data_IF_271421005146
#
_entry.id   IF_271421005146
#
_cell.length_a   1.000
_cell.length_b   1.000
_cell.length_c   1.000
_cell.angle_alpha   90.00
_cell.angle_beta   90.00
_cell.angle_gamma   90.00
#
_symmetry.space_group_name_H-M   'P 1'
#
loop_
_entity.id
_entity.type
_entity.pdbx_description
1 polymer ?
#
# COMPACT_ATOMS: atom_id res chain seq x y z
N UNK A 1 -13.63 -1.98 -3.51
CA UNK A 1 -14.97 -1.55 -4.18
C UNK A 1 -15.21 -2.98 -5.28
N UNK A 2 -16.42 -3.35 -6.06
CA UNK A 2 -16.30 -4.19 -7.19
C UNK A 2 -15.68 -4.15 -8.16
N UNK A 3 -14.77 -4.67 -8.61
CA UNK A 3 -14.35 -5.06 -9.46
C UNK A 3 -14.49 -5.31 -10.73
N UNK A 4 -16.05 -5.79 -10.42
CA UNK A 4 -16.68 -5.78 -11.65
C UNK A 4 -17.55 -5.11 -12.38
N UNK A 5 -17.85 -3.63 -11.49
CA UNK A 5 -18.12 -2.64 -12.37
C UNK A 5 -17.00 -1.75 -12.89
N UNK A 6 -15.32 -2.22 -13.10
CA UNK A 6 -14.18 -1.45 -13.81
C UNK A 6 -14.54 -1.63 -15.48
N UNK A 7 -14.20 -0.42 -16.08
CA UNK A 7 -14.11 -0.62 -17.66
C UNK A 7 -13.16 -1.57 -17.79
N UNK A 8 -13.52 -2.73 -18.67
CA UNK A 8 -12.53 -3.60 -19.18
C UNK A 8 -11.88 -3.23 -20.35
N UNK A 9 -12.25 -2.21 -21.07
CA UNK A 9 -11.78 -1.77 -22.32
C UNK A 9 -10.96 -0.94 -22.43
N UNK A 10 -11.08 -0.37 -21.58
CA UNK A 10 -9.97 1.35 -20.68
C UNK A 10 -8.83 0.51 -19.69
N UNK A 11 -9.24 -0.58 -19.09
CA UNK A 11 -7.81 -1.65 -18.92
C UNK A 11 -7.18 -2.29 -19.37
N UNK A 12 -7.97 -2.69 -20.65
CA UNK A 12 -7.07 -3.57 -21.69
C UNK A 12 -6.55 -2.48 -22.71
N UNK A 13 -6.81 -1.40 -22.87
CA UNK A 13 -6.16 0.14 -23.44
C UNK A 13 -4.91 0.19 -22.52
N UNK A 14 -4.97 0.77 -21.59
CA UNK A 14 -4.37 1.56 -20.60
C UNK A 14 -2.81 -0.09 -20.51
N UNK A 15 -3.30 -1.47 -20.59
CA UNK A 15 -2.47 -2.18 -20.19
C UNK A 15 -1.22 -2.61 -21.25
N UNK A 16 -2.12 -2.51 -22.25
CA UNK A 16 -1.31 -2.16 -23.64
C UNK A 16 -0.54 -1.06 -23.92
N UNK A 17 -0.87 0.18 -23.33
CA UNK A 17 0.29 1.41 -23.23
C UNK A 17 0.82 0.79 -22.32
N UNK A 18 1.22 0.28 -21.06
CA UNK A 18 2.50 -0.17 -20.25
C UNK A 18 2.88 -0.71 -20.62
N UNK A 19 2.37 -1.89 -21.90
CA UNK A 19 3.41 -3.39 -22.12
C UNK A 19 4.37 -2.61 -23.18
N UNK A 20 3.97 -1.64 -24.41
CA UNK A 20 4.51 -0.34 -25.18
C UNK A 20 5.51 0.05 -24.59
N UNK A 21 5.57 0.40 -23.65
CA UNK A 21 6.37 1.63 -22.60
C UNK A 21 7.55 1.07 -22.15
N UNK A 22 7.18 -0.17 -21.33
CA UNK A 22 8.25 -1.39 -21.28
C UNK A 22 8.89 -1.64 -22.07
N UNK A 23 8.51 -2.19 -23.44
CA UNK A 23 9.21 -2.96 -24.41
C UNK A 23 9.81 -1.91 -25.21
N UNK A 24 9.91 -0.52 -24.68
CA UNK A 24 10.59 0.73 -25.49
C UNK A 24 12.02 1.33 -24.50
N UNK A 25 12.32 -0.10 -23.79
CA UNK A 25 13.67 -0.33 -23.00
C UNK A 25 13.69 0.96 -21.82
N UNK A 26 13.17 2.26 -22.05
CA UNK A 26 13.33 3.59 -21.56
C UNK A 26 12.49 3.41 -20.13
N UNK A 27 12.94 2.67 -19.43
CA UNK A 27 11.94 2.48 -18.18
C UNK A 27 12.55 3.15 -16.89
N UNK A 28 11.33 4.13 -16.32
CA UNK A 28 11.61 5.13 -15.43
C UNK A 28 10.40 5.26 -14.50
N UNK A 29 10.48 5.88 -13.42
CA UNK A 29 9.20 6.07 -12.49
C UNK A 29 8.18 5.46 -12.65
N UNK A 30 7.57 6.73 -13.65
CA UNK A 30 5.94 6.38 -14.09
C UNK A 30 6.06 5.14 -15.12
N UNK A 31 6.75 4.44 -15.73
CA UNK A 31 6.65 3.31 -16.41
C UNK A 31 6.59 2.19 -15.56
N UNK A 32 6.88 2.28 -13.86
CA UNK A 32 7.18 1.20 -13.05
C UNK A 32 5.87 1.08 -12.55
N UNK A 33 5.72 2.94 -12.02
CA UNK A 33 4.23 2.94 -11.49
C UNK A 33 2.93 2.65 -12.03
N UNK A 34 2.92 2.88 -13.76
CA UNK A 34 1.78 2.24 -14.92
C UNK A 34 1.69 0.90 -14.54
N UNK A 35 2.87 -0.10 -14.80
CA UNK A 35 2.96 -1.39 -14.50
C UNK A 35 2.68 -2.30 -12.89
N UNK A 36 2.65 -1.47 -11.88
CA UNK A 36 2.05 -1.66 -11.21
C UNK A 36 0.89 -1.78 -10.61
N UNK A 37 -0.12 -0.23 -11.68
CA UNK A 37 -1.34 0.28 -11.24
C UNK A 37 -2.04 -1.02 -12.70
N UNK A 38 -1.28 -1.37 -13.89
CA UNK A 38 -1.97 -2.64 -14.59
C UNK A 38 -2.00 -3.54 -13.59
N UNK A 39 -0.79 -4.29 -12.89
CA UNK A 39 -1.33 -5.73 -12.28
C UNK A 39 -2.81 -5.70 -11.14
N UNK A 40 -2.83 -3.94 -10.85
CA UNK A 40 -3.73 -3.85 -9.74
C UNK A 40 -5.30 -4.06 -10.61
N UNK A 41 -4.92 -3.32 -11.74
CA UNK A 41 -6.61 -3.30 -12.72
C UNK A 41 -6.37 -4.94 -13.26
N UNK A 42 -6.31 -5.81 -13.70
CA UNK A 42 -6.21 -6.85 -14.48
C UNK A 42 -6.60 -7.61 -13.36
N UNK A 43 -6.20 -7.53 -12.34
CA UNK A 43 -6.65 -8.42 -10.93
C UNK A 43 -8.01 -8.86 -10.87
N UNK A 44 -8.97 -9.83 -10.90
CA UNK A 44 -10.38 -9.91 -10.33
C UNK A 44 -10.91 -9.06 -9.03
N UNK A 45 -9.85 -9.26 -8.13
CA UNK A 45 -10.00 -8.70 -6.66
C UNK A 45 -8.80 -8.79 -5.95
N UNK A 46 -8.65 -8.09 -4.67
CA UNK A 46 -7.53 -7.64 -4.18
C UNK A 46 -6.64 -8.94 -4.10
N UNK A 47 -7.40 -10.03 -3.55
CA UNK A 47 -7.01 -11.43 -3.05
C UNK A 47 -6.19 -12.00 -4.05
N UNK A 48 -6.84 -11.90 -5.44
CA UNK A 48 -5.95 -12.36 -6.64
C UNK A 48 -5.04 -11.46 -7.45
N UNK A 49 -4.56 -10.52 -6.81
CA UNK A 49 -3.71 -9.50 -7.45
C UNK A 49 -2.59 -10.58 -7.26
N UNK A 50 -1.47 -10.08 -8.09
CA UNK A 50 0.13 -10.71 -8.40
C UNK A 50 0.82 -9.86 -7.69
N UNK A 51 0.94 -10.61 -6.09
CA UNK A 51 1.61 -9.42 -5.15
C UNK A 51 3.12 -10.04 -5.57
N UNK A 52 3.54 -10.68 -6.16
CA UNK A 52 4.80 -11.41 -6.62
C UNK A 52 5.55 -10.55 -7.43
N UNK A 53 4.95 -10.83 -8.31
CA UNK A 53 5.25 -9.01 -9.34
C UNK A 53 4.93 -7.80 -9.37
N UNK A 54 4.18 -7.09 -8.33
CA UNK A 54 4.02 -6.14 -7.37
C UNK A 54 5.17 -5.57 -6.92
N UNK A 55 5.73 -6.88 -5.87
CA UNK A 55 6.76 -6.46 -5.12
C UNK A 55 7.96 -6.53 -6.19
N UNK A 56 8.37 -6.99 -7.04
CA UNK A 56 9.09 -7.13 -8.40
C UNK A 56 9.83 -5.79 -8.93
N UNK A 57 8.17 -5.45 -8.68
CA UNK A 57 8.25 -3.90 -9.65
C UNK A 57 8.77 -2.84 -8.88
N UNK A 58 8.31 -2.98 -7.13
CA UNK A 58 8.11 -1.79 -6.48
C UNK A 58 10.63 -1.64 -6.07
N UNK A 59 10.84 -3.36 -6.35
CA UNK A 59 12.38 -3.19 -6.09
C UNK A 59 12.75 -3.07 -7.42
N UNK A 60 12.29 -2.85 -8.25
CA UNK A 60 13.08 -2.44 -9.62
C UNK A 60 12.38 -0.39 -9.43
N UNK A 61 11.68 -0.01 -8.89
CA UNK A 61 11.11 1.38 -8.60
C UNK A 61 12.21 1.99 -7.30
N UNK A 62 12.11 1.20 -6.82
CA UNK A 62 13.37 1.84 -5.15
C UNK A 62 14.30 2.27 -5.67
N UNK A 63 15.16 1.17 -6.52
CA UNK A 63 16.41 1.48 -7.44
C UNK A 63 16.71 2.90 -7.88
N UNK A 64 15.83 3.08 -8.58
CA UNK A 64 15.39 4.05 -9.70
C UNK A 64 14.53 5.36 -9.23
N UNK A 65 14.18 5.45 -8.35
CA UNK A 65 13.65 6.18 -7.43
C UNK A 65 13.61 6.01 -5.73
N UNK A 66 14.12 6.28 -4.90
CA UNK A 66 14.53 5.57 -3.57
C UNK A 66 13.93 7.09 -2.61
N UNK A 67 13.00 7.16 -2.72
CA UNK A 67 11.82 7.09 -1.76
C UNK A 67 11.60 7.07 -0.43
N UNK A 68 11.25 7.00 0.64
CA UNK A 68 10.42 6.61 1.75
C UNK A 68 8.84 6.10 1.68
N UNK A 69 8.45 7.10 0.37
CA UNK A 69 7.37 6.77 0.12
C UNK A 69 6.96 5.16 -0.42
N UNK A 70 8.25 5.39 -1.89
CA UNK A 70 8.00 4.26 -2.01
C UNK A 70 8.92 2.72 -1.54
N UNK A 71 9.31 3.10 -0.55
CA UNK A 71 9.48 1.55 0.46
C UNK A 71 8.55 1.65 1.35
N UNK A 72 7.19 2.27 1.69
CA UNK A 72 6.70 1.92 2.20
C UNK A 72 5.38 1.27 1.80
N UNK A 73 5.05 1.74 0.05
CA UNK A 73 4.26 1.15 -0.87
C UNK A 73 5.07 -0.60 -1.05
N UNK A 74 5.85 -0.45 -0.90
CA UNK A 74 6.71 -1.99 -1.14
C UNK A 74 6.68 -3.14 0.33
N UNK A 75 6.49 -2.20 1.18
CA UNK A 75 6.38 -2.94 2.71
C UNK A 75 4.88 -3.38 2.93
N UNK A 76 3.77 -2.22 2.23
CA UNK A 76 2.72 -3.11 1.63
C UNK A 76 2.43 -3.85 1.03
N UNK A 77 2.74 -4.12 -0.25
CA UNK A 77 2.96 -5.59 -1.11
C UNK A 77 3.88 -6.45 -0.46
N UNK A 78 4.95 -6.28 0.33
CA UNK A 78 5.49 -7.50 1.04
C UNK A 78 4.70 -7.96 1.93
N UNK A 79 3.58 -7.11 2.82
CA UNK A 79 2.82 -7.61 4.13
C UNK A 79 1.46 -8.60 2.79
N UNK A 80 1.00 -8.22 1.84
CA UNK A 80 0.46 -8.84 1.16
C UNK A 80 1.17 -10.15 0.50
N UNK A 81 2.21 -10.09 0.07
CA UNK A 81 2.95 -11.68 0.05
C UNK A 81 3.37 -12.46 0.90
N UNK A 82 4.24 -12.01 1.82
CA UNK A 82 4.46 -12.75 2.59
C UNK A 82 4.03 -12.70 4.17
N UNK A 83 2.67 -12.34 4.57
CA UNK A 83 2.23 -12.04 5.09
C UNK A 83 2.53 -10.15 6.35
N UNK A 84 1.71 -10.12 6.98
CA UNK A 84 1.38 -8.99 7.48
C UNK A 84 2.53 -8.53 9.11
N UNK A 85 3.27 -9.49 9.02
CA UNK A 85 4.29 -9.80 9.94
C UNK A 85 5.94 -8.97 9.36
N UNK A 86 5.66 -9.58 7.77
CA UNK A 86 6.98 -8.97 7.00
C UNK A 86 6.97 -7.52 6.86
N UNK A 87 5.76 -7.26 6.28
CA UNK A 87 5.60 -5.57 5.85
C UNK A 87 5.74 -4.99 7.44
N UNK A 88 4.87 -5.26 8.20
CA UNK A 88 5.00 -4.25 9.53
C UNK A 88 6.69 -4.17 9.51
N UNK A 89 7.49 -5.13 9.83
CA UNK A 89 8.64 -5.02 10.18
C UNK A 89 9.56 -4.01 9.51
N UNK A 90 9.34 -3.71 7.91
CA UNK A 90 9.73 -2.87 7.32
C UNK A 90 9.35 -1.40 7.23
N UNK A 91 8.14 -1.66 7.74
CA UNK A 91 7.30 -0.25 8.03
C UNK A 91 7.99 0.52 9.42
N UNK A 92 8.00 -0.26 10.06
CA UNK A 92 8.46 -0.29 11.66
C UNK A 92 9.79 0.22 11.98
N UNK A 93 10.87 -0.25 10.89
CA UNK A 93 11.98 0.36 10.67
C UNK A 93 11.84 1.71 9.97
N UNK A 94 11.41 1.86 9.20
CA UNK A 94 11.12 3.11 7.85
C UNK A 94 10.61 4.16 9.10
N UNK A 95 9.53 3.77 10.07
CA UNK A 95 9.05 5.22 11.00
C UNK A 95 10.04 5.08 11.91
N UNK A 96 11.16 4.42 12.71
CA UNK A 96 12.25 4.79 13.46
C UNK A 96 13.19 5.34 13.30
N UNK A 97 13.31 5.69 11.39
CA UNK A 97 14.01 6.56 10.90
C UNK A 97 13.94 7.76 10.50
N UNK A 98 12.36 8.46 11.28
CA UNK A 98 11.51 9.38 11.56
C UNK A 98 11.36 9.75 9.69
N UNK A 99 11.64 9.18 8.78
CA UNK A 99 11.51 9.45 7.68
C UNK A 99 10.36 10.01 7.22
N UNK A 100 9.11 9.32 7.80
CA UNK A 100 7.64 9.52 7.59
C UNK A 100 6.65 9.73 8.94
N UNK A 101 7.23 10.23 9.64
CA UNK A 101 6.91 11.01 10.77
C UNK A 101 5.43 11.36 10.86
N UNK A 102 5.24 12.32 10.03
CA UNK A 102 4.17 13.42 9.73
C UNK A 102 3.41 12.62 8.63
N UNK A 103 3.17 11.70 8.37
CA UNK A 103 2.81 10.99 7.23
C UNK A 103 1.86 9.66 7.43
N UNK A 104 0.79 10.48 7.76
CA UNK A 104 -0.48 9.60 8.03
C UNK A 104 -0.85 8.26 7.78
N UNK A 105 -0.88 8.23 6.17
CA UNK A 105 -0.50 6.97 5.40
C UNK A 105 0.40 5.74 6.13
N UNK A 106 1.35 6.51 6.90
CA UNK A 106 2.66 5.29 7.15
C UNK A 106 1.71 4.88 8.27
N UNK A 107 1.56 5.54 9.41
CA UNK A 107 0.78 5.39 10.90
C UNK A 107 -0.33 4.38 10.33
N UNK A 108 -1.61 4.53 9.33
CA UNK A 108 -2.27 4.00 8.71
C UNK A 108 -1.69 2.55 8.57
N UNK A 109 -1.04 2.36 7.86
CA UNK A 109 -0.59 1.17 7.29
C UNK A 109 0.01 0.29 8.45
N UNK A 110 0.76 0.74 9.25
CA UNK A 110 1.46 0.05 11.03
C UNK A 110 0.42 -0.24 11.16
N UNK A 111 -0.66 0.86 11.55
CA UNK A 111 -2.03 0.33 12.53
C UNK A 111 -2.76 -0.84 12.16
N UNK A 112 -3.34 -0.85 10.60
CA UNK A 112 -3.88 -1.92 10.18
C UNK A 112 -2.87 -3.27 10.11
N UNK A 113 -1.48 -3.09 10.03
CA UNK A 113 -0.60 -4.50 10.08
C UNK A 113 -0.59 -5.52 11.21
N UNK A 114 -0.21 -4.00 12.72
CA UNK A 114 -0.32 -4.53 14.15
C UNK A 114 -1.81 -5.24 14.09
N UNK A 115 -2.92 -4.72 13.77
CA UNK A 115 -4.22 -5.29 13.62
C UNK A 115 -4.47 -6.51 13.43
N UNK A 116 -3.98 -6.95 12.26
CA UNK A 116 -3.83 -7.90 11.43
C UNK A 116 -2.70 -9.46 12.19
N UNK A 117 -1.85 -8.78 12.88
CA UNK A 117 -1.00 -9.51 14.02
C UNK A 117 -1.49 -9.77 15.40
N UNK A 118 -2.66 -8.99 15.79
CA UNK A 118 -3.30 -9.08 17.14
C UNK A 118 -2.22 -7.90 18.05
N UNK A 119 -1.41 -7.62 17.65
CA UNK A 119 -0.77 -6.40 18.17
C UNK A 119 -1.94 -5.17 18.86
N UNK A 120 -2.92 -5.12 19.25
CA UNK A 120 -3.83 -4.34 19.59
C UNK A 120 -3.57 -3.00 20.15
N UNK A 121 -2.66 -2.91 20.97
CA UNK A 121 -2.11 -1.72 21.50
C UNK A 121 -1.31 -0.95 20.85
N UNK A 122 -0.19 -1.25 19.72
CA UNK A 122 0.43 -0.47 18.86
C UNK A 122 -0.61 -0.26 18.08
N UNK A 123 -1.79 -1.32 17.14
CA UNK A 123 -2.77 -0.28 16.51
C UNK A 123 -3.41 0.51 16.58
N UNK A 124 -3.66 0.70 18.26
CA UNK A 124 -4.80 1.62 18.62
C UNK A 124 -3.54 2.99 18.59
N UNK A 125 -2.52 3.39 19.49
CA UNK A 125 -1.34 4.38 19.12
C UNK A 125 -1.19 4.66 17.23
N UNK A 126 -0.91 3.92 16.63
CA UNK A 126 -0.97 3.86 14.90
C UNK A 126 -2.15 4.47 14.13
N UNK A 127 -3.48 4.14 14.88
CA UNK A 127 -4.50 4.39 14.14
C UNK A 127 -4.55 5.96 15.00
N UNK A 128 -4.71 6.21 16.02
CA UNK A 128 -4.33 8.17 16.49
C UNK A 128 -3.79 8.51 16.31
N UNK A 129 -1.86 8.40 16.16
CA UNK A 129 -0.93 9.28 15.40
C UNK A 129 -1.85 9.59 14.28
N UNK A 130 -2.14 8.70 12.74
CA UNK A 130 -2.76 8.51 11.75
C UNK A 130 -4.02 9.47 11.98
N UNK A 131 -4.97 9.87 12.50
CA UNK A 131 -6.15 10.43 12.60
C UNK A 131 -5.93 11.62 13.23
N UNK A 132 -4.57 12.33 14.03
CA UNK A 132 -4.05 13.44 13.97
C UNK A 132 -3.25 14.22 13.04
N UNK A 133 -2.90 13.45 12.46
CA UNK A 133 -2.43 14.03 10.92
C UNK A 133 -3.10 14.05 9.68
N UNK A 134 -4.49 13.29 9.62
CA UNK A 134 -5.52 13.39 8.42
C UNK A 134 -6.52 14.58 8.90
N UNK A 135 -6.51 15.28 7.84
CA UNK A 135 -7.14 16.69 7.15
C UNK A 135 -8.59 15.74 6.77
N UNK A 136 -8.62 14.92 5.95
CA UNK A 136 -9.88 15.00 5.26
C UNK A 136 -10.72 13.97 6.28
N UNK A 137 -12.18 14.50 6.26
CA UNK A 137 -13.17 13.76 6.60
C UNK A 137 -13.62 12.74 6.23
N UNK A 138 -13.57 11.97 4.87
CA UNK A 138 -13.59 10.29 4.87
C UNK A 138 -12.84 9.47 5.68
N UNK A 139 -11.40 9.61 5.89
CA UNK A 139 -10.66 9.23 5.68
C UNK A 139 -10.38 9.30 7.67
N UNK A 140 -10.91 10.64 8.00
CA UNK A 140 -10.79 10.73 9.74
C UNK A 140 -12.03 9.36 10.13
N UNK A 141 -13.05 9.71 9.60
CA UNK A 141 -14.28 8.79 9.57
C UNK A 141 -13.74 7.08 9.39
N UNK A 142 -13.00 7.20 8.58
CA UNK A 142 -12.20 5.42 8.49
C UNK A 142 -12.08 5.16 9.62
N UNK A 143 -10.46 6.17 9.86
CA UNK A 143 -9.65 5.75 10.92
C UNK A 143 -10.55 5.56 12.48
N UNK A 144 -11.76 6.33 12.76
CA UNK A 144 -12.10 6.63 13.81
C UNK A 144 -12.93 5.43 14.06
N UNK A 145 -13.64 4.81 13.09
CA UNK A 145 -14.31 3.33 12.58
C UNK A 145 -13.47 2.10 13.42
N UNK A 146 -11.89 2.14 12.48
CA UNK A 146 -11.09 0.95 13.49
C UNK A 146 -10.68 1.49 14.40
N UNK A 147 -10.36 2.62 14.72
CA UNK A 147 -10.29 2.44 16.28
C UNK A 147 -11.38 2.39 17.45
N UNK A 148 -13.69 2.22 17.07
CA UNK A 148 -13.97 1.91 17.77
C UNK A 148 -14.41 0.37 17.74
N UNK A 149 -13.45 -0.34 16.44
CA UNK A 149 -14.11 -1.95 16.46
C UNK A 149 -12.64 -2.04 17.32
N UNK A 150 -11.41 -1.88 17.01
CA UNK A 150 -10.46 -2.22 18.17
C UNK A 150 -11.04 -1.80 19.60
N UNK A 151 -11.73 -1.82 20.49
CA UNK A 151 -12.13 -1.08 21.64
C UNK A 151 -13.52 -2.06 21.73
N UNK A 152 -14.22 -2.84 20.79
CA UNK A 152 -15.23 -3.66 21.03
C UNK A 152 -14.76 -5.03 21.17
N UNK A 153 -13.61 -5.71 21.00
CA UNK A 153 -12.43 -6.94 21.64
C UNK A 153 -12.05 -6.90 22.70
N UNK A 154 -12.93 -6.49 23.66
CA UNK A 154 -12.52 -6.29 25.09
C UNK A 154 -13.27 -7.23 25.82
#
# INVERSE_FOLDING_TARGET
>A
QDRSLWDRDQIAEGTALVERALSSRRIGPYTLQAAIAAVHAEAASAEATDWVQIVGLYDVLERVDPTPVVELNRAVAVAMRDGPAAGLAIIDALLARGDLDDYHLAHSARADLCRRVGRTADARRSYQRALDLTRQEPERRFLERRLHELGLNV
#
